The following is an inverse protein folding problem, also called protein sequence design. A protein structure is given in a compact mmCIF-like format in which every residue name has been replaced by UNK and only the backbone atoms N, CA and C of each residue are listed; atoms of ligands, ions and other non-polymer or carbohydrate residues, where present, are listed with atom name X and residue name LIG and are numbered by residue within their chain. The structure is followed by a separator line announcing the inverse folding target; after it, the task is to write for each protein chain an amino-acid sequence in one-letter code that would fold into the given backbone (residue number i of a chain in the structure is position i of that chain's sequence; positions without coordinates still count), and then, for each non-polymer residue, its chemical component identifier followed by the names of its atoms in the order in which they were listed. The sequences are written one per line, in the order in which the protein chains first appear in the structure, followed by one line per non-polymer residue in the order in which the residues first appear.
data_IF_621841082330
#
_entry.id   IF_621841082330
#
_cell.length_a   1.000
_cell.length_b   1.000
_cell.length_c   1.000
_cell.angle_alpha   90.00
_cell.angle_beta   90.00
_cell.angle_gamma   90.00
#
_symmetry.space_group_name_H-M   'P 1'
#
loop_
_entity.id
_entity.type
_entity.pdbx_description
1 polymer ?
#
# COMPACT_ATOMS: atom_id res chain seq x y z
N UNK A 1 -14.01 -37.72 24.01
CA UNK A 1 -14.31 -37.26 22.74
C UNK A 1 -14.49 -35.97 22.62
N UNK A 2 -13.44 -35.16 22.13
CA UNK A 2 -13.21 -34.29 21.25
C UNK A 2 -13.03 -34.77 20.38
N UNK A 3 -13.98 -34.42 19.54
CA UNK A 3 -14.19 -34.26 17.98
C UNK A 3 -13.49 -33.44 16.98
N UNK A 4 -12.70 -34.37 16.11
CA UNK A 4 -12.37 -33.32 14.40
C UNK A 4 -12.14 -32.86 14.48
N UNK A 5 -11.06 -32.46 13.34
CA UNK A 5 -10.92 -31.62 12.64
C UNK A 5 -10.54 -29.60 12.96
N UNK A 6 -8.94 -29.92 13.37
CA UNK A 6 -8.45 -28.53 13.79
C UNK A 6 -7.44 -27.98 12.87
N UNK A 7 -7.94 -28.14 11.56
CA UNK A 7 -7.08 -27.27 10.15
C UNK A 7 -7.48 -26.30 9.37
N UNK A 8 -8.68 -25.68 9.88
CA UNK A 8 -9.50 -24.01 9.56
C UNK A 8 -9.54 -23.55 10.70
N UNK A 9 -8.60 -23.05 10.88
CA UNK A 9 -8.74 -21.98 12.41
C UNK A 9 -8.70 -20.36 11.71
N UNK A 10 -10.07 -20.81 12.10
CA UNK A 10 -11.02 -19.24 11.65
C UNK A 10 -10.05 -17.86 11.48
N UNK A 11 -9.42 -17.57 10.62
CA UNK A 11 -8.44 -16.91 10.31
C UNK A 11 -8.24 -15.74 10.73
N UNK A 12 -7.79 -15.37 12.11
CA UNK A 12 -7.73 -14.06 12.75
C UNK A 12 -6.41 -13.39 12.30
N UNK A 13 -6.46 -11.98 12.72
CA UNK A 13 -5.48 -10.94 12.47
C UNK A 13 -3.84 -11.64 12.96
N UNK A 14 -3.82 -12.62 13.77
CA UNK A 14 -2.63 -12.77 14.14
C UNK A 14 -1.56 -14.04 12.94
N UNK A 15 -2.07 -14.23 12.40
CA UNK A 15 -1.49 -15.37 11.21
C UNK A 15 -1.81 -15.01 9.82
N UNK A 16 -2.73 -14.04 9.90
CA UNK A 16 -3.21 -13.36 8.09
C UNK A 16 -1.84 -12.25 7.87
N UNK A 17 -1.47 -12.67 6.94
CA UNK A 17 0.05 -11.34 5.91
C UNK A 17 -1.55 -10.92 5.22
N UNK A 18 -1.23 -9.19 5.14
CA UNK A 18 -1.85 -8.72 4.23
C UNK A 18 -0.93 -8.14 3.01
N UNK A 19 -1.57 -7.59 1.42
CA UNK A 19 -0.37 -6.88 0.99
C UNK A 19 -0.06 -5.31 1.44
N UNK A 20 1.27 -5.36 0.51
CA UNK A 20 1.90 -3.32 1.26
C UNK A 20 0.32 -2.97 1.19
N UNK A 21 0.42 -1.56 2.15
CA UNK A 21 -0.38 -0.61 2.27
C UNK A 21 -1.19 -1.15 2.94
N UNK A 22 -1.51 -2.31 3.42
CA UNK A 22 -2.92 -2.68 4.01
C UNK A 22 -2.55 -3.42 5.30
N UNK A 23 -4.07 -2.72 6.12
CA UNK A 23 -3.68 -3.33 7.22
C UNK A 23 -4.82 -4.48 7.86
N UNK A 24 -4.16 -5.78 8.60
CA UNK A 24 -5.39 -6.32 9.25
C UNK A 24 -6.27 -5.84 10.17
N UNK A 25 -7.25 -5.90 9.86
CA UNK A 25 -8.35 -5.62 10.94
C UNK A 25 -9.52 -7.24 10.96
N UNK A 26 -9.94 -7.45 12.14
CA UNK A 26 -11.18 -7.92 12.50
C UNK A 26 -12.74 -8.26 12.43
N UNK A 27 -13.07 -7.95 11.07
CA UNK A 27 -14.71 -8.34 10.71
C UNK A 27 -15.74 -8.08 12.23
N UNK A 28 -16.58 -7.02 12.54
CA UNK A 28 -17.13 -7.22 13.95
C UNK A 28 -17.93 -8.09 13.88
N UNK A 29 -18.46 -8.53 12.54
CA UNK A 29 -20.20 -9.43 13.01
C UNK A 29 -19.31 -10.52 13.01
N UNK A 30 -18.47 -10.97 11.43
CA UNK A 30 -18.01 -12.08 11.50
C UNK A 30 -17.09 -12.74 12.54
N UNK A 31 -16.09 -11.96 12.68
CA UNK A 31 -14.68 -12.23 13.75
C UNK A 31 -13.54 -12.70 12.60
N UNK A 32 -13.81 -12.64 11.31
CA UNK A 32 -13.16 -13.27 9.99
C UNK A 32 -12.00 -12.03 9.66
N UNK A 33 -10.50 -11.95 9.62
CA UNK A 33 -9.43 -11.30 9.27
C UNK A 33 -9.27 -10.72 7.82
N UNK A 34 -9.82 -9.47 7.85
CA UNK A 34 -9.91 -8.35 6.61
C UNK A 34 -8.82 -7.54 5.98
N UNK A 35 -8.04 -7.58 4.71
CA UNK A 35 -7.06 -6.48 5.07
C UNK A 35 -7.80 -5.27 4.10
N UNK A 36 -8.04 -4.03 4.63
CA UNK A 36 -7.78 -3.07 4.60
C UNK A 36 -6.77 -2.18 4.44
N UNK A 37 -7.37 -0.57 2.96
CA UNK A 37 -5.96 -0.30 2.88
C UNK A 37 -5.31 0.18 4.11
N UNK A 38 -4.40 0.68 4.57
CA UNK A 38 -4.03 1.68 5.73
C UNK A 38 -4.46 2.97 5.46
N UNK A 39 -4.90 3.08 7.01
CA UNK A 39 -5.56 4.41 6.92
C UNK A 39 -4.31 5.73 7.04
N UNK A 40 -2.99 5.63 7.88
CA UNK A 40 -2.28 6.13 8.60
C UNK A 40 -0.70 5.48 8.14
N UNK A 41 -0.11 6.64 7.69
CA UNK A 41 1.57 5.81 7.67
C UNK A 41 2.49 6.94 8.54
N UNK A 42 3.91 6.42 8.66
CA UNK A 42 4.25 7.29 10.10
C UNK A 42 4.68 8.20 9.52
N UNK A 43 5.00 9.62 9.99
CA UNK A 43 5.72 10.93 8.87
C UNK A 43 6.79 10.71 8.96
N UNK A 44 7.48 9.92 8.33
CA UNK A 44 8.75 10.01 8.24
C UNK A 44 9.27 10.05 6.66
N UNK A 45 10.14 10.70 6.31
CA UNK A 45 10.47 11.10 5.20
C UNK A 45 11.30 10.93 4.58
N UNK A 46 11.11 9.58 3.44
CA UNK A 46 12.09 8.79 2.61
C UNK A 46 11.69 9.06 1.71
N UNK A 47 11.75 9.80 0.47
CA UNK A 47 11.00 10.29 -0.91
C UNK A 47 11.16 9.14 -1.46
N UNK A 48 10.20 8.93 -2.52
CA UNK A 48 10.18 8.06 -3.54
C UNK A 48 9.33 8.46 -5.16
N UNK A 49 9.74 7.92 -5.92
CA UNK A 49 8.84 8.03 -6.82
C UNK A 49 8.35 6.87 -7.24
N UNK A 50 6.78 7.13 -7.22
CA UNK A 50 5.73 6.15 -7.84
C UNK A 50 5.55 6.07 -9.41
N UNK A 51 5.19 4.84 -9.74
CA UNK A 51 5.16 4.16 -10.87
C UNK A 51 4.10 5.24 -11.95
N UNK A 52 3.21 5.90 -11.22
CA UNK A 52 2.29 6.50 -11.94
C UNK A 52 3.34 8.52 -12.20
N UNK A 53 4.73 8.71 -11.78
CA UNK A 53 5.10 9.62 -12.25
C UNK A 53 5.16 10.81 -10.38
N UNK A 54 4.12 10.23 -9.58
CA UNK A 54 3.93 11.15 -8.78
C UNK A 54 5.16 10.67 -7.84
N UNK A 55 5.47 12.44 -6.71
CA UNK A 55 6.38 12.24 -5.76
C UNK A 55 5.60 11.56 -4.37
N UNK A 56 5.99 10.55 -3.70
CA UNK A 56 5.91 10.67 -2.18
C UNK A 56 6.74 10.35 -0.72
N UNK A 57 5.89 11.18 0.06
CA UNK A 57 6.69 11.45 1.03
C UNK A 57 7.39 9.98 1.60
N UNK A 58 7.01 9.06 1.41
CA UNK A 58 7.66 8.06 1.97
C UNK A 58 7.27 6.43 1.10
N UNK A 59 7.31 5.34 1.38
CA UNK A 59 7.05 4.12 0.50
C UNK A 59 5.50 3.33 1.51
N UNK A 60 5.05 3.82 2.58
CA UNK A 60 4.14 3.74 2.99
C UNK A 60 3.09 4.80 2.06
N UNK A 61 2.77 5.57 1.73
CA UNK A 61 2.10 6.63 0.98
C UNK A 61 2.10 6.17 0.28
N UNK A 62 3.14 5.67 -0.88
CA UNK A 62 3.31 4.91 -2.56
C UNK A 62 1.93 3.55 -1.78
N UNK A 63 2.00 2.81 -1.22
CA UNK A 63 1.34 1.25 -1.11
C UNK A 63 -0.03 2.01 -0.68
N UNK A 64 -0.23 2.83 0.43
CA UNK A 64 -1.99 3.60 0.78
C UNK A 64 -2.59 4.07 -0.14
N UNK A 65 -1.86 4.75 -1.13
CA UNK A 65 -2.72 5.11 -2.25
C UNK A 65 -2.98 4.29 -3.79
N UNK A 66 -1.74 3.54 -3.65
CA UNK A 66 -2.03 2.00 -4.19
C UNK A 66 -3.54 1.28 -4.03
N UNK A 67 -3.42 1.38 -2.72
CA UNK A 67 -4.68 1.03 -2.12
C UNK A 67 -5.92 1.41 -2.65
N UNK A 68 -5.69 2.72 -2.16
CA UNK A 68 -7.26 3.62 -2.09
C UNK A 68 -7.40 3.56 -3.50
N UNK A 69 -6.62 3.97 -4.61
CA UNK A 69 -6.78 3.97 -5.80
C UNK A 69 -7.31 2.62 -6.60
N UNK A 70 -7.33 1.55 -5.87
CA UNK A 70 -7.52 0.07 -6.33
C UNK A 70 -6.40 -0.07 -7.77
N UNK A 71 -5.22 0.84 -7.57
CA UNK A 71 -4.38 1.06 -9.08
C UNK A 71 -3.25 0.37 -8.35
N UNK A 72 -2.57 -0.67 -9.39
CA UNK A 72 -1.05 -0.83 -8.91
C UNK A 72 -0.25 0.59 -9.29
N UNK A 73 0.66 0.89 -8.06
CA UNK A 73 1.69 2.09 -8.39
C UNK A 73 2.57 1.00 -7.30
N UNK A 74 3.71 0.94 -7.48
CA UNK A 74 5.27 0.27 -7.97
C UNK A 74 6.51 1.71 -7.21
N UNK A 75 7.49 1.14 -6.46
CA UNK A 75 8.19 1.94 -6.31
C UNK A 75 9.16 2.29 -7.60
N UNK A 76 9.35 3.60 -8.38
CA UNK A 76 10.28 3.74 -9.04
C UNK A 76 11.99 3.81 -8.31
N UNK A 77 12.82 2.87 -8.81
CA UNK A 77 14.04 3.53 -7.89
C UNK A 77 15.09 4.57 -9.11
N UNK A 78 14.33 5.38 -9.92
CA UNK A 78 14.68 6.79 -10.46
C UNK A 78 14.10 7.78 -9.91
N UNK A 79 14.91 8.64 -9.92
CA UNK A 79 14.72 9.95 -9.48
C UNK A 79 14.17 10.61 -10.05
N UNK A 80 13.63 10.58 -11.22
CA UNK A 80 13.15 11.57 -12.31
C UNK A 80 11.63 11.92 -11.95
N UNK A 81 10.98 11.52 -10.67
CA UNK A 81 9.81 12.41 -10.21
C UNK A 81 9.93 13.79 -9.17
N UNK A 82 11.39 14.01 -9.28
CA UNK A 82 12.43 14.90 -8.24
C UNK A 82 12.61 16.22 -9.46
N UNK A 83 12.59 16.21 -10.43
CA UNK A 83 13.13 17.00 -11.67
C UNK A 83 11.73 17.73 -11.53
N UNK A 84 10.35 17.32 -11.65
CA UNK A 84 9.44 17.83 -12.34
C UNK A 84 9.00 19.00 -11.19
N UNK A 85 9.93 19.76 -10.54
CA UNK A 85 9.82 21.12 -9.50
C UNK A 85 10.52 22.36 -10.22
N UNK A 86 10.97 22.68 -11.24
CA UNK A 86 11.52 23.74 -11.77
C UNK A 86 10.90 23.60 -13.55
N UNK A 87 10.02 24.34 -13.79
CA UNK A 87 9.07 24.63 -14.72
C UNK A 87 9.95 23.73 -16.36
N UNK A 88 9.15 22.75 -16.31
CA UNK A 88 9.53 22.27 -18.06
C UNK A 88 8.16 22.44 -18.95
N UNK A 89 8.18 23.35 -19.52
CA UNK A 89 7.68 23.83 -20.86
C UNK A 89 9.09 23.08 -22.14
N UNK A 90 8.01 21.80 -22.35
CA UNK A 90 8.79 21.43 -23.33
C UNK A 90 7.65 21.21 -24.70
N UNK A 91 7.54 22.59 -25.25
CA UNK A 91 7.14 22.41 -26.43
C UNK A 91 7.66 22.00 -27.43
N UNK A 92 7.33 20.58 -28.23
CA UNK A 92 7.91 19.74 -29.67
C UNK A 92 9.24 18.93 -29.46
N UNK A 93 8.93 17.79 -29.61
CA UNK A 93 9.80 17.03 -29.78
C UNK A 93 9.23 17.30 -31.68
N UNK A 94 10.16 17.32 -32.36
CA UNK A 94 10.64 16.97 -34.10
C UNK A 94 11.32 18.54 -34.72
#
# INVERSE_FOLDING_TARGET
MVDRGSLRHRASCRARVCPRGRRCLPDKETGRARCVCQDICRPTFVPVCGSDGRFYENHCEVYRTSCQQKRRIYVLHSRDCFFKGGGGETPGGL
#
